data_IF_400135284322
#
_entry.id   IF_400135284322
#
_cell.length_a   1.000
_cell.length_b   1.000
_cell.length_c   1.000
_cell.angle_alpha   90.00
_cell.angle_beta   90.00
_cell.angle_gamma   90.00
#
_symmetry.space_group_name_H-M   'P 1'
#
loop_
_entity.id
_entity.type
_entity.pdbx_description
1 polymer ?
#
# COMPACT_ATOMS: atom_id res chain seq x y z
N UNK A 1 43.30 42.96 53.99
CA UNK A 1 43.31 41.25 53.46
C UNK A 1 41.88 41.73 51.66
N UNK A 2 41.13 42.82 51.75
CA UNK A 2 40.01 43.11 51.29
C UNK A 2 40.54 43.62 50.05
N UNK A 3 41.65 44.06 49.85
CA UNK A 3 42.14 44.88 48.23
C UNK A 3 43.05 43.50 47.41
N UNK A 4 43.87 42.75 48.21
CA UNK A 4 43.97 41.61 47.43
C UNK A 4 42.98 40.74 46.77
N UNK A 5 41.78 40.13 47.35
CA UNK A 5 41.05 39.82 46.50
C UNK A 5 40.08 40.42 45.47
N UNK A 6 40.22 41.71 45.53
CA UNK A 6 39.61 42.38 44.48
C UNK A 6 40.61 42.96 43.63
N UNK A 7 41.51 42.74 43.54
CA UNK A 7 42.71 42.84 42.42
C UNK A 7 42.47 41.64 41.50
N UNK A 8 42.58 40.03 42.39
CA UNK A 8 42.73 38.67 42.03
C UNK A 8 40.69 38.53 40.96
N UNK A 9 40.26 39.23 41.72
CA UNK A 9 38.45 39.45 41.40
C UNK A 9 38.72 39.39 39.59
N UNK A 10 39.43 41.02 39.52
CA UNK A 10 39.21 41.75 38.42
C UNK A 10 39.87 41.26 37.07
N UNK A 11 41.51 40.57 38.27
CA UNK A 11 42.14 39.71 36.66
C UNK A 11 41.61 38.88 36.67
N UNK A 12 40.67 37.79 37.05
CA UNK A 12 39.98 36.72 36.37
C UNK A 12 38.55 37.11 36.06
N UNK A 13 38.04 38.18 36.07
CA UNK A 13 37.02 38.82 35.34
C UNK A 13 36.96 39.31 34.30
N UNK A 14 38.85 39.58 33.96
CA UNK A 14 38.98 40.37 32.79
C UNK A 14 39.61 39.30 31.70
N UNK A 15 40.45 38.63 32.20
CA UNK A 15 40.70 36.91 31.63
C UNK A 15 39.71 35.98 31.25
N UNK A 16 38.77 35.53 31.54
CA UNK A 16 37.47 35.08 31.64
C UNK A 16 36.89 36.15 30.33
N UNK A 17 36.29 37.31 30.58
CA UNK A 17 35.12 38.35 29.76
C UNK A 17 36.45 38.46 28.32
N UNK A 18 38.34 37.93 27.96
CA UNK A 18 38.91 38.25 26.97
C UNK A 18 38.98 36.96 26.17
N UNK A 19 38.44 35.63 27.10
CA UNK A 19 38.35 34.66 26.16
C UNK A 19 37.35 33.95 25.90
N UNK A 20 36.87 33.17 27.42
CA UNK A 20 35.47 32.73 27.52
C UNK A 20 34.05 34.07 26.97
N UNK A 21 34.36 34.67 27.77
CA UNK A 21 33.29 36.05 27.21
C UNK A 21 33.16 36.30 25.53
N UNK A 22 34.00 36.47 25.11
CA UNK A 22 34.19 37.07 23.56
C UNK A 22 33.50 35.60 22.96
N UNK A 23 33.68 34.69 22.77
CA UNK A 23 32.98 33.18 22.83
C UNK A 23 31.50 33.00 22.58
N UNK A 24 31.29 33.10 24.05
CA UNK A 24 30.03 33.44 24.58
C UNK A 24 29.32 34.41 23.94
N UNK A 25 29.71 35.64 23.27
CA UNK A 25 28.90 36.58 22.59
C UNK A 25 28.98 36.28 21.12
N UNK A 26 30.32 35.96 20.39
CA UNK A 26 29.97 34.87 19.25
C UNK A 26 28.69 33.99 19.01
N UNK A 27 28.73 33.10 19.76
CA UNK A 27 27.75 31.82 19.51
C UNK A 27 26.11 32.78 19.97
N UNK A 28 26.42 33.57 20.54
CA UNK A 28 24.53 34.50 21.06
C UNK A 28 24.93 35.10 19.63
N UNK A 29 25.70 35.82 18.72
CA UNK A 29 25.41 36.30 17.51
C UNK A 29 25.41 35.15 16.52
N UNK A 30 26.20 34.00 16.42
CA UNK A 30 25.71 33.10 15.47
C UNK A 30 24.13 32.64 15.58
N UNK A 31 23.84 32.46 17.18
CA UNK A 31 22.48 31.63 16.90
C UNK A 31 21.33 33.04 16.72
N UNK A 32 21.83 34.58 16.52
CA UNK A 32 20.75 35.58 15.92
C UNK A 32 20.86 35.26 14.91
N UNK A 33 22.26 35.54 14.14
CA UNK A 33 22.25 35.07 12.82
C UNK A 33 21.42 34.02 12.08
N UNK A 34 21.83 32.69 12.62
CA UNK A 34 20.97 31.51 12.21
C UNK A 34 19.27 31.61 12.42
N UNK A 35 18.81 32.53 13.47
CA UNK A 35 17.63 32.44 13.61
C UNK A 35 16.86 33.37 12.73
N UNK A 36 17.93 35.06 12.11
CA UNK A 36 17.78 35.36 10.72
C UNK A 36 17.36 34.60 9.87
N UNK A 37 18.58 33.81 9.64
CA UNK A 37 18.31 33.31 8.32
C UNK A 37 16.86 32.36 8.70
N UNK A 38 16.72 31.50 9.10
CA UNK A 38 16.02 30.54 9.54
C UNK A 38 14.61 31.44 9.26
N UNK A 39 14.37 32.87 9.29
CA UNK A 39 13.01 33.96 9.07
C UNK A 39 13.33 34.24 7.56
N UNK A 40 14.58 34.51 6.68
CA UNK A 40 14.29 34.62 5.63
C UNK A 40 14.18 33.41 4.77
N UNK A 41 14.50 32.45 5.16
CA UNK A 41 14.54 31.26 4.40
C UNK A 41 12.97 30.60 4.42
N UNK A 42 12.45 30.50 5.51
CA UNK A 42 11.12 30.40 5.59
C UNK A 42 10.22 31.18 4.99
N UNK A 43 10.40 32.61 4.79
CA UNK A 43 9.55 34.09 4.46
C UNK A 43 9.55 33.44 2.64
N UNK A 44 10.77 33.29 2.07
CA UNK A 44 11.22 32.79 0.75
C UNK A 44 10.44 31.52 0.33
N UNK A 45 10.53 30.41 1.48
CA UNK A 45 9.86 29.42 0.46
C UNK A 45 8.27 29.28 0.54
N UNK A 46 7.66 30.39 1.49
CA UNK A 46 6.48 31.24 1.53
C UNK A 46 5.90 32.08 0.44
N UNK A 47 6.61 32.43 -0.03
CA UNK A 47 6.47 33.29 -1.29
C UNK A 47 6.56 32.50 -2.64
N UNK A 48 7.55 31.79 -2.62
CA UNK A 48 7.66 30.21 -3.19
C UNK A 48 6.19 29.58 -3.60
N UNK A 49 5.71 29.12 -2.32
CA UNK A 49 4.16 28.58 -2.43
C UNK A 49 2.68 29.53 -3.00
N UNK A 50 2.87 30.47 -2.10
CA UNK A 50 1.73 31.81 -2.59
C UNK A 50 1.45 32.03 -3.92
N UNK A 51 2.39 32.22 -5.12
CA UNK A 51 2.29 32.05 -6.71
C UNK A 51 2.03 30.88 -6.58
N UNK A 52 1.93 29.65 -6.42
CA UNK A 52 1.67 28.11 -6.94
C UNK A 52 1.05 27.59 -6.08
N UNK A 53 0.33 27.91 -5.55
CA UNK A 53 -1.05 26.97 -5.09
C UNK A 53 -2.44 27.61 -5.44
N UNK A 54 -3.31 26.56 -6.66
CA UNK A 54 -4.44 27.20 -6.74
C UNK A 54 -5.43 27.02 -5.69
N UNK A 55 -5.48 26.84 -4.32
CA UNK A 55 -6.81 26.97 -3.34
C UNK A 55 -6.37 27.64 -2.21
N UNK A 56 -7.54 27.93 -1.94
CA UNK A 56 -7.26 28.48 0.21
C UNK A 56 -6.92 27.60 0.91
N UNK A 57 -7.45 26.10 0.73
CA UNK A 57 -7.18 25.36 1.89
C UNK A 57 -5.90 24.71 1.57
N UNK A 58 -5.28 24.59 0.51
CA UNK A 58 -3.51 24.34 0.37
C UNK A 58 -2.66 25.45 1.26
N UNK A 59 -3.34 26.88 0.97
CA UNK A 59 -2.48 27.98 1.25
C UNK A 59 -2.37 27.50 2.85
N UNK A 60 -3.94 27.37 3.35
CA UNK A 60 -3.52 27.13 4.92
C UNK A 60 -2.87 26.03 5.69
N UNK A 61 -2.92 25.04 4.98
CA UNK A 61 -2.04 23.98 5.12
C UNK A 61 -0.32 24.04 5.15
N UNK A 62 0.00 24.97 4.34
CA UNK A 62 0.85 25.01 3.66
C UNK A 62 1.96 25.83 4.84
N UNK A 63 0.82 27.06 5.52
CA UNK A 63 0.61 28.31 6.61
C UNK A 63 1.50 27.02 7.67
N UNK A 64 0.37 26.19 8.04
CA UNK A 64 0.66 25.46 9.65
C UNK A 64 1.79 24.55 9.22
N UNK A 65 2.46 23.87 8.51
CA UNK A 65 3.39 23.40 8.39
C UNK A 65 4.40 24.45 8.11
N UNK A 66 4.72 25.65 7.51
CA UNK A 66 5.74 26.14 7.83
C UNK A 66 5.65 26.55 9.24
N UNK A 67 4.77 26.70 10.03
CA UNK A 67 5.16 27.38 11.09
C UNK A 67 5.81 26.04 12.32
N UNK A 68 5.11 25.41 12.15
CA UNK A 68 5.87 23.86 12.61
C UNK A 68 7.47 23.86 12.75
N UNK A 69 7.50 24.06 11.21
CA UNK A 69 8.96 24.00 10.74
C UNK A 69 9.35 24.49 11.24
N UNK A 70 9.30 26.11 11.57
CA UNK A 70 10.08 27.37 11.99
C UNK A 70 10.21 26.63 13.21
N UNK A 71 8.99 26.64 14.40
CA UNK A 71 9.23 26.63 15.54
C UNK A 71 10.04 25.23 16.22
N UNK A 72 9.90 24.22 15.51
CA UNK A 72 10.86 22.91 15.69
C UNK A 72 12.91 23.66 15.96
N UNK A 73 12.76 24.17 14.79
CA UNK A 73 13.77 24.53 13.94
C UNK A 73 14.71 25.67 15.03
N UNK A 74 13.64 26.60 15.32
CA UNK A 74 14.29 27.66 16.59
C UNK A 74 13.99 26.81 18.26
N UNK A 75 13.06 26.18 18.55
CA UNK A 75 13.45 25.17 19.69
C UNK A 75 15.16 24.52 19.19
N UNK A 76 15.35 23.97 18.51
CA UNK A 76 16.67 23.43 18.23
C UNK A 76 18.19 24.46 18.30
N UNK A 77 17.57 25.66 17.74
CA UNK A 77 18.56 26.32 17.56
C UNK A 77 18.95 27.14 18.97
N UNK A 78 17.84 27.41 19.40
CA UNK A 78 17.83 28.15 21.05
C UNK A 78 18.31 26.70 21.81
N UNK A 79 18.05 25.52 22.30
CA UNK A 79 18.34 24.64 22.95
C UNK A 79 20.19 24.18 22.65
N UNK A 80 20.36 24.53 21.58
CA UNK A 80 21.89 23.84 21.05
C UNK A 80 22.67 25.18 21.01
N UNK A 81 22.31 26.57 21.18
CA UNK A 81 23.20 28.09 21.76
C UNK A 81 22.81 27.79 23.02
N UNK A 82 22.17 28.06 23.82
CA UNK A 82 21.71 27.50 25.13
C UNK A 82 23.18 26.58 25.80
N UNK A 83 23.12 24.96 25.33
CA UNK A 83 23.71 24.44 25.41
C UNK A 83 25.80 24.91 25.35
N UNK A 84 26.02 25.34 24.38
CA UNK A 84 27.19 26.35 23.85
C UNK A 84 27.33 27.14 24.89
N UNK A 85 27.01 28.32 25.22
CA UNK A 85 26.76 28.83 26.00
C UNK A 85 27.18 28.95 27.19
N UNK A 86 26.11 27.81 28.01
CA UNK A 86 26.91 27.00 29.22
C UNK A 86 28.09 26.52 29.50
N UNK A 87 28.28 25.88 28.43
CA UNK A 87 30.02 25.04 28.06
C UNK A 87 31.17 26.26 28.31
N UNK A 88 31.03 26.88 27.85
CA UNK A 88 32.03 28.20 27.70
C UNK A 88 31.14 29.18 29.10
N UNK A 89 30.88 28.91 30.13
CA UNK A 89 30.30 29.62 30.95
C UNK A 89 31.27 28.32 32.15
N UNK A 90 31.61 27.13 31.95
CA UNK A 90 32.30 26.12 32.97
C UNK A 90 31.78 25.52 33.59
N UNK A 91 30.31 25.46 33.01
CA UNK A 91 28.79 24.40 33.21
C UNK A 91 29.19 23.09 32.80
N UNK A 92 29.31 21.98 33.93
CA UNK A 92 29.54 20.28 33.29
C UNK A 92 28.19 20.00 32.25
N UNK A 93 28.15 19.77 31.01
CA UNK A 93 27.79 19.13 30.28
C UNK A 93 27.05 17.70 30.01
N UNK A 94 27.98 17.36 30.87
CA UNK A 94 27.68 15.40 30.88
C UNK A 94 25.89 15.18 31.26
N UNK A 95 25.85 15.80 32.38
CA UNK A 95 24.37 15.14 32.82
C UNK A 95 23.34 15.80 31.98
N UNK A 96 23.40 16.76 31.42
CA UNK A 96 22.39 17.66 30.35
C UNK A 96 22.46 16.61 29.11
N UNK A 97 23.78 16.19 28.28
CA UNK A 97 23.53 15.84 27.74
C UNK A 97 23.64 13.68 27.49
N UNK A 98 23.76 13.58 28.72
CA UNK A 98 23.14 12.43 28.73
C UNK A 98 21.18 12.00 29.17
N UNK A 99 20.98 13.34 29.72
CA UNK A 99 19.58 13.22 29.83
C UNK A 99 19.06 14.09 27.80
N UNK A 100 19.54 14.50 27.47
CA UNK A 100 18.97 14.91 26.14
C UNK A 100 19.49 13.61 25.49
N UNK A 101 19.84 12.84 25.80
CA UNK A 101 20.62 11.94 24.65
C UNK A 101 19.15 10.50 25.06
N UNK A 102 18.77 10.70 26.23
CA UNK A 102 17.42 9.76 26.61
C UNK A 102 16.26 10.45 25.77
N UNK A 103 16.40 11.72 26.06
CA UNK A 103 15.10 12.50 25.22
C UNK A 103 15.34 12.05 23.57
N UNK A 104 16.56 12.35 22.98
CA UNK A 104 16.52 11.76 21.65
C UNK A 104 16.44 10.62 21.12
N UNK A 105 16.24 9.47 21.72
CA UNK A 105 15.59 7.87 21.78
C UNK A 105 14.36 7.82 22.25
N UNK A 106 13.83 9.01 23.13
CA UNK A 106 12.25 9.16 22.98
C UNK A 106 11.79 9.19 22.00
N UNK A 107 12.15 10.55 21.52
CA UNK A 107 11.98 11.24 19.77
C UNK A 107 12.18 9.96 18.76
N UNK A 108 13.09 9.69 18.96
CA UNK A 108 13.60 8.49 17.74
C UNK A 108 12.66 7.03 17.92
N UNK A 109 12.32 7.03 18.69
CA UNK A 109 10.94 5.71 19.02
C UNK A 109 9.92 6.42 18.50
N UNK A 110 9.41 7.43 19.06
CA UNK A 110 8.10 7.99 18.33
C UNK A 110 8.01 8.28 16.93
N UNK A 111 9.68 8.98 16.21
CA UNK A 111 9.44 9.30 15.03
C UNK A 111 9.95 7.59 13.81
N UNK A 112 10.15 6.37 14.13
CA UNK A 112 10.12 5.64 13.62
C UNK A 112 9.52 4.59 12.75
N UNK A 113 8.25 4.76 12.82
CA UNK A 113 7.47 4.43 11.82
C UNK A 113 7.28 5.53 10.29
N UNK A 114 7.57 7.06 10.95
CA UNK A 114 7.80 8.12 10.14
C UNK A 114 9.29 7.87 9.28
N UNK A 115 9.77 7.60 9.89
CA UNK A 115 11.74 7.23 8.85
C UNK A 115 11.17 5.82 8.22
N UNK A 116 10.89 4.83 8.55
CA UNK A 116 10.40 3.65 8.26
C UNK A 116 9.37 3.94 6.60
N UNK A 117 8.30 4.65 6.83
CA UNK A 117 7.49 5.24 5.73
C UNK A 117 8.65 6.02 5.10
N UNK A 118 9.68 6.71 4.81
CA UNK A 118 9.82 7.37 3.87
C UNK A 118 11.35 6.55 3.78
N UNK A 119 11.80 5.91 4.19
CA UNK A 119 12.82 4.55 3.49
C UNK A 119 12.29 3.80 2.84
N UNK A 120 10.92 3.65 3.13
CA UNK A 120 10.35 2.23 2.35
C UNK A 120 9.50 2.82 0.97
N UNK A 121 9.23 4.01 1.03
CA UNK A 121 8.47 4.92 -0.22
C UNK A 121 10.05 4.90 -0.92
N UNK A 122 11.09 5.56 -0.45
CA UNK A 122 12.39 6.03 -1.07
C UNK A 122 12.67 4.69 -2.64
N UNK A 123 12.57 3.42 -2.00
CA UNK A 123 12.50 2.08 -2.57
C UNK A 123 12.01 1.74 -3.71
N UNK A 124 10.56 2.09 -3.10
CA UNK A 124 9.53 1.72 -4.03
C UNK A 124 9.61 2.48 -5.07
N UNK A 125 9.61 3.78 -4.93
CA UNK A 125 9.94 5.03 -6.13
C UNK A 125 11.16 4.58 -6.92
N UNK A 126 12.33 4.44 -6.33
CA UNK A 126 13.37 4.04 -6.91
C UNK A 126 13.34 2.78 -7.77
N UNK A 127 13.13 1.76 -7.36
CA UNK A 127 12.86 0.35 -7.85
C UNK A 127 11.31 -0.15 -8.43
N UNK A 128 10.90 1.14 -8.46
CA UNK A 128 9.40 1.58 -9.55
C UNK A 128 8.55 0.18 -9.56
N UNK A 129 8.66 -0.42 -8.48
CA UNK A 129 7.70 -1.76 -7.89
C UNK A 129 6.41 -1.30 -8.02
N UNK A 130 5.71 -0.04 -8.24
CA UNK A 130 4.51 0.46 -7.58
C UNK A 130 4.27 1.66 -8.42
N UNK A 131 3.14 1.83 -9.76
CA UNK A 131 3.34 3.01 -10.94
C UNK A 131 1.81 3.77 -10.73
N UNK A 132 1.97 4.66 -10.73
CA UNK A 132 0.43 5.44 -11.02
C UNK A 132 -0.03 4.74 -12.26
N UNK A 133 -1.60 4.58 -12.05
CA UNK A 133 -1.97 3.73 -13.18
C UNK A 133 -1.89 2.42 -12.97
N UNK A 134 -1.36 1.69 -12.30
CA UNK A 134 -0.93 0.05 -11.71
C UNK A 134 -2.59 -0.65 -10.82
N UNK A 135 -3.18 -1.59 -11.02
CA UNK A 135 -3.88 -2.02 -9.92
C UNK A 135 -2.63 -3.14 -8.81
N UNK A 136 -2.40 -2.80 -7.64
CA UNK A 136 -1.81 -3.44 -7.16
C UNK A 136 -2.62 -3.60 -5.58
N UNK A 137 -2.11 -4.84 -4.60
CA UNK A 137 -2.52 -4.80 -3.44
C UNK A 137 -1.09 -4.78 -2.35
N UNK A 138 -1.48 -3.70 -1.74
CA UNK A 138 -0.29 -3.64 -0.71
C UNK A 138 -1.21 -3.15 0.78
N UNK A 139 -0.01 -4.08 2.11
CA UNK A 139 -0.91 -3.66 3.11
C UNK A 139 -2.26 -3.96 3.57
N UNK A 140 -2.56 -5.25 2.58
CA UNK A 140 -4.18 -5.97 2.80
C UNK A 140 -5.24 -4.97 1.74
N UNK A 141 -4.62 -4.23 1.26
CA UNK A 141 -5.66 -3.36 0.25
C UNK A 141 -5.19 -3.25 -1.05
N UNK A 142 -6.41 -3.54 -2.00
CA UNK A 142 -5.97 -3.66 -3.30
C UNK A 142 -7.03 -2.63 -3.98
N UNK A 143 -6.24 -2.10 -5.13
CA UNK A 143 -6.85 -0.77 -5.44
C UNK A 143 -6.03 -0.36 -6.68
N UNK A 144 -6.63 0.47 -7.53
CA UNK A 144 -6.05 1.17 -8.69
C UNK A 144 -5.32 2.04 -7.80
N UNK A 145 -3.75 2.40 -8.54
CA UNK A 145 -2.98 3.64 -7.86
C UNK A 145 -3.58 4.86 -8.57
N UNK A 146 -3.64 5.64 -7.44
CA UNK A 146 -3.74 7.31 -7.88
C UNK A 146 -2.85 7.93 -7.68
N UNK A 147 -1.38 7.64 -6.91
CA UNK A 147 -0.67 8.69 -6.15
C UNK A 147 0.28 7.44 -5.83
N UNK A 148 1.22 7.63 -5.76
CA UNK A 148 3.05 7.07 -5.32
C UNK A 148 3.27 7.99 -4.35
N UNK A 149 3.44 8.77 -3.26
CA UNK A 149 4.27 9.67 -2.85
C UNK A 149 4.88 9.19 -1.87
N UNK A 150 6.47 10.06 -1.19
CA UNK A 150 7.69 9.50 -0.49
C UNK A 150 7.01 8.72 0.71
N UNK A 151 5.94 9.12 1.47
CA UNK A 151 5.32 8.84 2.64
C UNK A 151 4.17 7.89 2.25
N UNK A 152 3.44 7.53 1.41
CA UNK A 152 1.82 6.88 1.09
C UNK A 152 2.05 6.80 0.00
N UNK A 153 0.81 5.53 -0.25
CA UNK A 153 0.33 4.76 -1.49
C UNK A 153 -0.86 5.52 -1.12
N UNK A 154 -2.05 6.33 -2.56
CA UNK A 154 -2.93 6.16 -2.20
C UNK A 154 -3.44 5.56 -4.05
N UNK A 155 -4.63 4.55 -3.34
CA UNK A 155 -5.28 3.35 -3.95
C UNK A 155 -6.87 3.82 -3.73
N UNK A 156 -7.38 3.37 -5.13
CA UNK A 156 -8.81 3.63 -5.02
C UNK A 156 -9.46 2.12 -5.28
N UNK A 157 -10.48 1.51 -4.66
CA UNK A 157 -11.00 0.20 -4.59
C UNK A 157 -12.07 0.25 -6.05
N UNK A 158 -12.28 -0.80 -6.18
CA UNK A 158 -13.77 -0.59 -7.49
C UNK A 158 -15.14 -0.21 -6.55
N UNK A 159 -15.14 -0.06 -5.08
CA UNK A 159 -16.30 0.45 -5.07
C UNK A 159 -16.46 1.99 -4.89
N UNK A 160 -14.78 2.67 -5.36
CA UNK A 160 -14.27 4.27 -5.05
C UNK A 160 -13.83 4.72 -3.82
N UNK A 161 -13.45 4.22 -2.84
CA UNK A 161 -12.73 4.42 -1.61
C UNK A 161 -11.65 4.37 -1.56
N UNK A 162 -11.11 5.73 -1.29
CA UNK A 162 -9.81 6.08 -0.89
C UNK A 162 -9.27 5.32 0.16
N UNK A 163 -8.04 4.86 -0.36
CA UNK A 163 -7.53 4.43 0.75
C UNK A 163 -5.78 4.59 0.93
N UNK A 164 -5.25 5.18 1.86
CA UNK A 164 -4.06 5.88 1.57
C UNK A 164 -3.16 5.19 2.87
N UNK A 165 -2.17 4.29 2.13
CA UNK A 165 -1.53 3.41 2.97
C UNK A 165 -0.44 3.80 2.97
N UNK A 166 0.39 4.06 4.63
CA UNK A 166 2.01 3.91 4.95
C UNK A 166 2.85 3.13 4.15
N UNK A 167 3.58 3.88 3.71
CA UNK A 167 4.89 3.10 3.09
C UNK A 167 5.66 1.64 3.53
N UNK A 168 5.50 2.37 5.19
CA UNK A 168 6.45 1.63 5.93
C UNK A 168 5.71 0.26 6.67
N UNK A 169 4.34 0.28 6.25
CA UNK A 169 3.42 -0.74 6.21
C UNK A 169 3.14 -2.05 4.87
N UNK A 170 3.59 -1.09 4.07
CA UNK A 170 4.49 -2.31 2.68
C UNK A 170 5.29 -3.39 2.44
N UNK A 171 5.43 -4.32 3.68
CA UNK A 171 6.22 -5.28 2.90
C UNK A 171 6.46 -6.13 2.01
N UNK A 172 5.48 -6.19 1.22
CA UNK A 172 4.60 -6.96 -0.09
C UNK A 172 3.77 -6.43 -0.85
N UNK A 173 4.49 -6.04 -2.17
CA UNK A 173 3.79 -5.66 -3.52
C UNK A 173 3.41 -6.94 -4.19
N UNK A 174 1.65 -7.01 -4.20
CA UNK A 174 1.16 -7.59 -5.66
C UNK A 174 1.20 -6.74 -6.82
N UNK A 175 1.74 -6.78 -7.56
CA UNK A 175 1.21 -5.99 -8.71
C UNK A 175 0.69 -6.79 -9.58
N UNK A 176 -0.59 -6.19 -10.41
CA UNK A 176 -1.35 -7.15 -11.15
C UNK A 176 -1.48 -6.96 -12.61
N UNK A 177 -0.63 -5.43 -12.92
CA UNK A 177 -1.06 -5.40 -14.38
C UNK A 177 0.42 -4.22 -14.59
N UNK A 178 1.64 -5.04 -14.31
CA UNK A 178 2.87 -4.54 -14.12
C UNK A 178 3.60 -5.28 -15.53
N UNK A 179 3.77 -4.53 -16.86
CA UNK A 179 3.87 -5.31 -18.09
C UNK A 179 3.00 -5.87 -19.02
N UNK A 180 2.12 -7.19 -18.34
CA UNK A 180 1.11 -7.28 -18.81
C UNK A 180 0.60 -7.83 -17.62
N UNK A 181 -0.49 -8.59 -17.69
CA UNK A 181 -1.48 -9.23 -16.86
C UNK A 181 -2.08 -10.95 -17.45
N UNK A 182 -2.21 -11.66 -17.00
CA UNK A 182 -2.98 -12.92 -16.95
C UNK A 182 -4.42 -12.94 -16.42
N UNK A 183 -5.51 -13.54 -16.67
CA UNK A 183 -6.70 -13.67 -15.95
C UNK A 183 -6.91 -15.20 -15.99
N UNK A 184 -6.64 -15.97 -15.08
CA UNK A 184 -6.96 -16.91 -14.85
C UNK A 184 -8.40 -18.01 -14.25
N UNK A 185 -8.94 -18.80 -15.70
CA UNK A 185 -9.78 -19.62 -14.96
C UNK A 185 -9.69 -20.67 -15.15
N UNK A 186 -10.82 -20.79 -13.54
CA UNK A 186 -11.19 -22.45 -12.82
C UNK A 186 -12.63 -22.76 -13.45
N UNK A 187 -12.69 -23.43 -14.12
CA UNK A 187 -13.82 -23.94 -15.16
C UNK A 187 -13.84 -25.17 -14.74
N UNK A 188 -15.06 -25.42 -13.79
CA UNK A 188 -15.92 -26.27 -13.66
C UNK A 188 -17.02 -27.55 -13.87
N UNK A 189 -16.71 -28.56 -14.45
CA UNK A 189 -17.62 -29.60 -15.60
C UNK A 189 -17.99 -30.35 -14.90
N UNK A 190 -18.87 -31.32 -14.89
CA UNK A 190 -19.85 -32.57 -14.47
C UNK A 190 -18.52 -33.50 -14.45
N UNK A 191 -18.33 -34.65 -13.75
CA UNK A 191 -17.20 -35.97 -14.22
C UNK A 191 -17.55 -36.40 -15.13
N UNK A 192 -19.25 -36.69 -15.82
CA UNK A 192 -19.18 -37.48 -16.47
C UNK A 192 -18.99 -36.76 -18.06
N UNK A 193 -18.41 -35.26 -17.94
CA UNK A 193 -18.09 -34.63 -19.15
C UNK A 193 -16.81 -34.87 -19.41
N UNK A 194 -16.83 -35.33 -21.19
CA UNK A 194 -14.82 -35.58 -21.94
C UNK A 194 -14.06 -34.36 -21.58
N UNK A 195 -13.11 -34.40 -21.01
CA UNK A 195 -12.40 -33.03 -20.15
C UNK A 195 -11.63 -32.61 -21.84
N UNK A 196 -11.47 -33.23 -22.57
CA UNK A 196 -10.45 -32.98 -23.89
C UNK A 196 -11.56 -32.30 -24.79
N UNK A 197 -12.53 -33.06 -25.01
CA UNK A 197 -13.54 -32.23 -25.23
C UNK A 197 -13.65 -30.78 -24.92
N UNK A 198 -14.28 -30.72 -23.41
CA UNK A 198 -14.50 -29.47 -23.25
C UNK A 198 -13.11 -28.60 -23.17
N UNK A 199 -11.92 -29.02 -23.17
CA UNK A 199 -10.57 -28.38 -23.32
C UNK A 199 -10.49 -27.40 -24.83
N UNK A 200 -10.73 -28.67 -26.17
CA UNK A 200 -10.91 -28.21 -27.46
C UNK A 200 -11.94 -26.71 -27.26
N UNK A 201 -13.61 -26.84 -26.92
CA UNK A 201 -14.56 -26.05 -26.87
C UNK A 201 -13.79 -24.80 -26.27
N UNK A 202 -13.19 -24.75 -25.26
CA UNK A 202 -12.87 -23.64 -24.65
C UNK A 202 -11.32 -22.81 -25.39
N UNK A 203 -10.87 -23.70 -26.11
CA UNK A 203 -9.89 -23.14 -26.84
C UNK A 203 -10.67 -22.29 -28.14
N UNK A 204 -11.37 -22.88 -28.64
CA UNK A 204 -12.45 -22.14 -29.82
C UNK A 204 -13.26 -21.18 -29.34
N UNK A 205 -13.63 -20.95 -27.85
CA UNK A 205 -14.20 -19.56 -27.48
C UNK A 205 -13.02 -18.77 -27.23
N UNK A 206 -12.40 -19.25 -26.85
CA UNK A 206 -10.93 -18.23 -26.85
C UNK A 206 -10.30 -17.51 -27.91
N UNK A 207 -10.30 -18.63 -29.10
CA UNK A 207 -9.94 -17.92 -30.57
C UNK A 207 -11.27 -16.96 -31.16
N UNK A 208 -12.37 -16.91 -31.03
CA UNK A 208 -13.71 -16.27 -31.30
C UNK A 208 -13.60 -14.78 -30.36
N UNK A 209 -12.84 -14.62 -29.30
CA UNK A 209 -12.55 -13.82 -28.52
C UNK A 209 -11.52 -12.94 -28.75
N UNK A 210 -10.71 -13.77 -29.68
CA UNK A 210 -9.07 -13.16 -30.19
C UNK A 210 -9.52 -12.54 -31.51
N UNK A 211 -10.60 -12.62 -31.97
CA UNK A 211 -10.85 -12.58 -33.54
C UNK A 211 -11.75 -11.06 -33.35
N UNK A 212 -12.69 -11.02 -31.90
CA UNK A 212 -13.54 -10.33 -31.44
C UNK A 212 -12.46 -8.37 -31.90
N UNK A 213 -13.06 -7.40 -33.03
CA UNK A 213 -12.27 -6.52 -32.53
C UNK A 213 -12.54 -5.54 -31.45
N UNK A 214 -13.31 -6.05 -31.23
CA UNK A 214 -13.40 -5.42 -29.31
C UNK A 214 -12.47 -5.50 -28.58
N UNK A 215 -11.94 -6.83 -28.70
CA UNK A 215 -10.81 -7.44 -27.51
C UNK A 215 -10.04 -8.03 -28.12
N UNK A 216 -9.67 -7.85 -29.68
CA UNK A 216 -8.33 -8.42 -30.41
C UNK A 216 -6.90 -7.59 -29.81
N UNK A 217 -6.95 -6.39 -29.79
CA UNK A 217 -6.43 -5.77 -29.26
C UNK A 217 -5.64 -5.61 -27.99
N UNK A 218 -6.71 -6.56 -27.06
CA UNK A 218 -6.25 -6.55 -25.50
C UNK A 218 -5.36 -7.84 -25.41
N UNK A 219 -5.45 -8.90 -26.12
CA UNK A 219 -4.99 -10.46 -25.94
C UNK A 219 -3.70 -10.31 -26.85
N UNK A 220 -2.90 -10.76 -25.90
CA UNK A 220 -1.40 -10.55 -25.95
C UNK A 220 -1.44 -12.26 -26.87
N UNK A 221 -1.74 -13.06 -25.85
CA UNK A 221 -1.54 -14.40 -26.88
C UNK A 221 -2.29 -15.30 -26.78
N UNK A 222 -2.49 -16.54 -27.78
CA UNK A 222 -3.34 -17.59 -27.24
C UNK A 222 -4.06 -18.00 -25.84
N UNK A 223 -5.03 -18.90 -25.72
CA UNK A 223 -5.40 -19.30 -24.55
C UNK A 223 -4.73 -20.34 -23.66
N UNK A 224 -3.70 -20.47 -22.91
CA UNK A 224 -3.05 -21.45 -22.75
C UNK A 224 -3.69 -22.49 -21.49
N UNK A 225 -4.08 -23.57 -22.16
CA UNK A 225 -4.73 -24.45 -21.45
C UNK A 225 -3.32 -25.14 -20.55
N UNK A 226 -3.87 -25.10 -19.03
CA UNK A 226 -3.16 -26.11 -18.21
C UNK A 226 -3.64 -27.22 -18.10
N UNK A 227 -4.74 -27.78 -18.46
CA UNK A 227 -5.35 -29.02 -18.15
C UNK A 227 -6.20 -28.78 -16.91
N UNK A 228 -6.63 -30.54 -16.29
CA UNK A 228 -7.21 -30.57 -15.39
C UNK A 228 -6.40 -30.31 -13.88
N UNK A 229 -6.74 -29.48 -13.52
CA UNK A 229 -6.19 -28.76 -11.74
C UNK A 229 -6.21 -29.76 -10.56
N UNK A 230 -7.71 -29.96 -10.74
CA UNK A 230 -8.35 -31.02 -9.15
C UNK A 230 -9.53 -31.78 -9.58
N UNK A 231 -10.16 -32.64 -8.86
CA UNK A 231 -10.90 -33.33 -8.60
C UNK A 231 -11.60 -33.07 -7.34
N UNK A 232 -12.73 -31.59 -7.35
CA UNK A 232 -13.36 -31.41 -6.98
C UNK A 232 -14.06 -31.79 -6.22
N UNK A 233 -15.19 -31.55 -5.15
CA UNK A 233 -16.36 -32.72 -4.33
C UNK A 233 -17.43 -32.98 -5.67
N UNK A 234 -17.75 -31.41 -5.70
CA UNK A 234 -19.05 -32.03 -7.43
C UNK A 234 -18.53 -31.69 -8.81
N UNK A 235 -17.41 -31.06 -9.47
CA UNK A 235 -16.78 -30.87 -10.45
C UNK A 235 -15.48 -31.47 -10.65
N UNK A 236 -14.37 -31.20 -12.59
CA UNK A 236 -13.93 -31.54 -12.92
C UNK A 236 -13.24 -30.27 -12.67
N UNK A 237 -12.19 -29.88 -12.11
CA UNK A 237 -11.88 -28.26 -12.65
C UNK A 237 -10.98 -28.27 -13.61
N UNK A 238 -11.13 -27.84 -15.08
CA UNK A 238 -10.02 -27.26 -16.19
C UNK A 238 -9.41 -26.01 -15.56
N UNK A 239 -8.13 -25.89 -15.65
CA UNK A 239 -7.53 -24.32 -15.23
C UNK A 239 -6.86 -24.12 -16.89
N UNK A 240 -7.01 -22.76 -17.21
CA UNK A 240 -6.53 -22.03 -18.40
C UNK A 240 -6.45 -20.61 -17.72
N UNK A 241 -5.41 -20.18 -18.85
CA UNK A 241 -5.17 -18.33 -18.37
C UNK A 241 -5.24 -18.11 -20.13
N UNK A 242 -5.48 -16.68 -20.04
CA UNK A 242 -5.43 -15.67 -20.99
C UNK A 242 -4.29 -14.33 -20.76
N UNK A 243 -3.30 -14.45 -21.57
CA UNK A 243 -2.70 -12.95 -21.58
C UNK A 243 -2.87 -11.63 -22.19
N UNK A 244 -3.11 -10.45 -21.68
CA UNK A 244 -3.62 -9.65 -22.00
C UNK A 244 -2.68 -8.41 -21.29
N UNK A 245 -3.12 -7.19 -22.64
CA UNK A 245 -2.56 -6.34 -21.56
C UNK A 245 -2.54 -5.26 -20.65
N UNK A 246 -2.19 -5.02 -19.34
CA UNK A 246 -2.57 -4.18 -17.83
C UNK A 246 -3.83 -4.03 -17.96
N UNK A 247 -4.53 -3.82 -16.85
CA UNK A 247 -6.01 -3.79 -16.85
C UNK A 247 -6.84 -4.50 -17.72
N UNK A 248 -6.85 -4.76 -18.97
CA UNK A 248 -7.28 -5.88 -19.71
C UNK A 248 -8.27 -6.83 -18.85
N UNK A 249 -7.46 -7.77 -18.45
CA UNK A 249 -7.82 -8.77 -18.08
C UNK A 249 -9.03 -9.58 -17.65
N UNK A 250 -9.52 -8.30 -16.57
CA UNK A 250 -11.10 -8.24 -16.17
C UNK A 250 -11.99 -8.35 -16.96
N UNK A 251 -11.71 -7.21 -18.28
CA UNK A 251 -12.80 -7.50 -19.59
C UNK A 251 -13.17 -8.43 -20.13
N UNK A 252 -11.59 -9.14 -20.40
CA UNK A 252 -12.07 -9.71 -21.26
C UNK A 252 -12.31 -10.94 -20.43
N UNK A 253 -11.80 -11.43 -19.60
CA UNK A 253 -11.75 -12.64 -18.91
C UNK A 253 -13.69 -12.79 -18.24
N UNK A 254 -14.67 -11.51 -18.20
CA UNK A 254 -15.64 -11.45 -18.25
C UNK A 254 -16.35 -12.04 -19.32
N UNK A 255 -15.71 -11.65 -20.64
CA UNK A 255 -16.33 -11.61 -21.68
C UNK A 255 -16.36 -13.62 -21.97
N UNK A 256 -14.92 -14.16 -21.89
CA UNK A 256 -14.61 -15.54 -21.87
C UNK A 256 -15.84 -15.84 -20.96
N UNK A 257 -16.37 -15.67 -19.76
CA UNK A 257 -16.84 -16.39 -19.28
C UNK A 257 -18.75 -16.51 -19.76
N UNK A 258 -18.92 -15.16 -20.01
CA UNK A 258 -20.65 -14.86 -20.46
C UNK A 258 -20.17 -15.68 -22.29
N UNK A 259 -19.38 -16.41 -22.52
CA UNK A 259 -19.58 -16.89 -24.20
C UNK A 259 -19.04 -18.32 -23.56
N UNK A 260 -17.91 -18.66 -21.94
CA UNK A 260 -18.16 -20.01 -22.34
C UNK A 260 -19.34 -20.81 -21.35
N UNK A 261 -20.41 -19.87 -21.30
CA UNK A 261 -21.38 -19.75 -20.36
C UNK A 261 -22.51 -20.18 -21.57
N UNK A 262 -22.62 -19.19 -22.31
CA UNK A 262 -23.17 -19.71 -23.45
C UNK A 262 -23.35 -20.98 -24.64
N UNK A 263 -22.07 -20.83 -24.55
CA UNK A 263 -21.17 -22.27 -25.39
C UNK A 263 -22.01 -23.46 -24.83
N UNK A 264 -21.34 -23.90 -23.43
CA UNK A 264 -21.60 -25.00 -22.58
C UNK A 264 -23.38 -25.28 -22.92
N UNK A 265 -24.04 -24.37 -22.46
CA UNK A 265 -25.65 -24.37 -22.32
C UNK A 265 -26.34 -25.18 -23.77
N UNK A 266 -25.39 -24.36 -25.07
CA UNK A 266 -25.69 -24.66 -26.21
C UNK A 266 -25.31 -26.26 -26.83
N UNK A 267 -23.81 -26.79 -26.24
CA UNK A 267 -23.40 -28.06 -26.72
C UNK A 267 -23.88 -29.23 -25.30
N UNK A 268 -24.49 -29.07 -24.19
CA UNK A 268 -25.25 -29.27 -23.42
C UNK A 268 -23.76 -30.02 -22.40
N UNK A 269 -22.89 -29.26 -22.13
CA UNK A 269 -21.30 -29.72 -21.59
C UNK A 269 -22.28 -29.03 -19.46
N UNK A 270 -22.12 -29.77 -18.79
CA UNK A 270 -22.67 -29.53 -17.53
C UNK A 270 -21.99 -28.74 -16.63
N UNK A 271 -22.30 -27.91 -16.41
CA UNK A 271 -21.68 -26.81 -15.22
C UNK A 271 -22.36 -27.58 -13.95
N UNK A 272 -21.91 -28.36 -13.26
CA UNK A 272 -22.89 -29.27 -11.95
C UNK A 272 -22.80 -28.07 -10.70
N UNK A 273 -24.10 -28.39 -10.78
CA UNK A 273 -24.35 -27.98 -9.18
C UNK A 273 -23.92 -28.33 -8.03
N UNK A 274 -23.56 -28.40 -6.76
CA UNK A 274 -23.61 -29.35 -5.63
C UNK A 274 -24.35 -30.41 -5.47
N UNK A 275 -23.51 -31.20 -5.38
CA UNK A 275 -23.99 -32.92 -5.45
C UNK A 275 -24.16 -33.42 -3.95
N UNK A 276 -24.57 -33.91 -3.37
CA UNK A 276 -24.30 -34.88 -2.40
C UNK A 276 -24.78 -36.30 -2.57
N UNK A 277 -23.97 -37.34 -2.47
CA UNK A 277 -24.20 -38.91 -2.30
C UNK A 277 -24.54 -39.33 -0.89
N UNK A 278 -25.88 -39.33 -0.25
CA UNK A 278 -26.87 -39.85 0.41
C UNK A 278 -26.83 -41.45 0.43
N UNK A 279 -25.49 -41.92 1.30
CA UNK A 279 -25.58 -43.14 1.53
C UNK A 279 -26.39 -43.77 3.20
N UNK A 280 -27.21 -44.62 2.75
CA UNK A 280 -28.19 -45.53 4.19
C UNK A 280 -26.99 -46.39 4.41
N UNK A 281 -26.82 -46.11 5.79
CA UNK A 281 -25.83 -47.32 6.50
C UNK A 281 -26.65 -48.49 6.46
N UNK A 282 -25.77 -49.54 6.39
CA UNK A 282 -26.76 -51.05 6.81
C UNK A 282 -26.90 -50.98 7.63
N UNK A 283 -28.02 -51.37 8.61
CA UNK A 283 -29.22 -51.28 10.32
C UNK A 283 -28.07 -52.37 10.88
N UNK A 284 -27.41 -52.67 11.97
CA UNK A 284 -27.10 -53.61 12.74
C UNK A 284 -27.84 -54.78 12.43
N UNK A 285 -29.24 -54.57 12.59
CA UNK A 285 -30.32 -55.56 12.52
C UNK A 285 -31.45 -55.19 11.91
N UNK A 286 -32.38 -55.41 10.70
CA UNK A 286 -33.41 -55.72 10.50
C UNK A 286 -33.36 -54.95 8.97
N UNK A 287 -34.30 -54.59 8.23
CA UNK A 287 -34.27 -54.20 6.61
C UNK A 287 -34.20 -52.39 6.83
N UNK A 288 -33.17 -52.07 6.11
CA UNK A 288 -33.25 -50.75 6.30
C UNK A 288 -34.62 -49.68 5.55
N UNK A 289 -34.53 -48.65 6.68
CA UNK A 289 -35.80 -47.55 6.09
C UNK A 289 -36.20 -47.83 4.47
N UNK A 290 -37.46 -47.57 4.81
CA UNK A 290 -37.98 -47.01 2.89
C UNK A 290 -37.50 -45.85 2.44
N UNK A 291 -36.70 -45.86 1.29
CA UNK A 291 -36.73 -44.36 0.88
C UNK A 291 -38.07 -43.85 0.07
N UNK A 292 -38.94 -42.98 0.72
CA UNK A 292 -40.76 -42.63 0.09
C UNK A 292 -39.85 -41.33 -1.18
N UNK A 293 -39.52 -41.98 -2.48
CA UNK A 293 -38.95 -40.59 -3.41
C UNK A 293 -40.65 -40.12 -4.05
N UNK A 294 -41.24 -39.34 -3.61
CA UNK A 294 -42.88 -38.87 -4.70
C UNK A 294 -41.69 -38.34 -5.83
N UNK A 295 -42.09 -38.67 -6.67
CA UNK A 295 -42.02 -38.05 -8.06
C UNK A 295 -42.95 -37.80 -8.51
N UNK A 296 -42.76 -36.31 -9.57
CA UNK A 296 -43.62 -35.30 -9.94
C UNK A 296 -44.36 -35.59 -10.91
N UNK A 297 -44.50 -37.39 -10.89
CA UNK A 297 -45.55 -37.65 -12.32
C UNK A 297 -46.96 -37.52 -11.81
N UNK A 298 -47.48 -37.53 -10.10
CA UNK A 298 -48.85 -37.99 -10.04
C UNK A 298 -49.28 -36.04 -10.51
N UNK A 299 -48.91 -35.17 -10.84
CA UNK A 299 -49.36 -33.68 -10.95
C UNK A 299 -50.35 -34.02 -12.67
N UNK A 300 -50.18 -34.86 -13.33
CA UNK A 300 -50.48 -34.66 -14.57
C UNK A 300 -51.35 -35.23 -14.19
N UNK A 301 -51.87 -36.22 -13.64
CA UNK A 301 -53.11 -36.98 -13.57
C UNK A 301 -54.62 -36.43 -12.81
N UNK A 302 -54.51 -35.26 -12.26
CA UNK A 302 -55.08 -34.35 -11.93
C UNK A 302 -55.81 -33.33 -12.30
N UNK A 303 -55.44 -33.51 -13.81
CA UNK A 303 -56.23 -32.14 -14.57
C UNK A 303 -57.27 -32.80 -15.69
N UNK A 304 -57.06 -34.46 -15.60
CA UNK A 304 -58.85 -34.34 -16.64
C UNK A 304 -59.71 -34.70 -16.51
#
# INVERSE_FOLDING_TARGET
MTASYFVRFNERLFEWLSTSGLRVVLIALAMLVLLALLKRVVAKLRSLYEGSLPTPAQLKRAHTLTHIVRDVARIVIFFVGTMMILSESGVDLKPLLAAAGLGGLAIGFGAQSLVKDLISGFFILLENSVRVGDVVEVGGVGGFVEAVELRTIRLRDLSGNVHVVPNGIVDKVKNMTKEYSFYLFDIGVAYREDVDEVMGVLQEIAEEVRRDPRFADDILEPLEMLGVDQFADSAVIIKCRIKTLPIKQWRVGREMNRRIKKTFDAKGIEIPFPHQTIYWGEPKQGKPAPLYVAGLQQAQAASN
#
